data_IF_891790543000
#
_entry.id   IF_891790543000
#
_cell.length_a   1.000
_cell.length_b   1.000
_cell.length_c   1.000
_cell.angle_alpha   90.00
_cell.angle_beta   90.00
_cell.angle_gamma   90.00
#
_symmetry.space_group_name_H-M   'P 1'
#
loop_
_entity.id
_entity.type
_entity.pdbx_description
1 polymer ?
#
# COMPACT_ATOMS: atom_id res chain seq x y z
N UNK A 1 -1.33 7.80 -8.06
CA UNK A 1 -1.52 6.48 -8.44
C UNK A 1 -1.57 6.83 -9.94
N UNK A 2 -1.05 5.79 -11.17
CA UNK A 2 -0.91 6.23 -12.12
C UNK A 2 -2.53 6.57 -13.16
N UNK A 3 -3.25 6.00 -12.04
CA UNK A 3 -4.76 5.48 -12.63
C UNK A 3 -5.25 4.35 -13.95
N UNK A 4 -5.85 3.72 -13.75
CA UNK A 4 -6.24 2.55 -14.62
C UNK A 4 -5.85 0.90 -13.93
N UNK A 5 -6.17 0.69 -14.56
CA UNK A 5 -6.20 -1.19 -14.89
C UNK A 5 -5.22 -1.71 -15.67
N UNK A 6 -4.64 -2.73 -15.09
CA UNK A 6 -4.09 -4.21 -16.36
C UNK A 6 -4.49 -5.39 -15.94
N UNK A 7 -4.55 -6.09 -16.95
CA UNK A 7 -5.43 -7.73 -16.62
C UNK A 7 -4.17 -8.36 -17.57
N UNK A 8 -3.71 -9.48 -16.13
CA UNK A 8 -2.66 -10.47 -16.13
C UNK A 8 -2.88 -11.48 -15.94
N UNK A 9 -3.30 -12.80 -17.04
CA UNK A 9 -3.90 -14.26 -16.16
C UNK A 9 -5.03 -14.33 -15.28
N UNK A 10 -5.88 -13.37 -16.10
CA UNK A 10 -7.80 -13.11 -15.72
C UNK A 10 -7.63 -12.06 -14.34
N UNK A 11 -6.35 -11.71 -13.78
CA UNK A 11 -6.36 -10.89 -12.67
C UNK A 11 -6.51 -9.46 -13.16
N UNK A 12 -7.03 -8.75 -12.70
CA UNK A 12 -6.84 -7.14 -13.06
C UNK A 12 -6.12 -6.31 -11.54
N UNK A 13 -5.27 -5.63 -12.20
CA UNK A 13 -4.46 -4.97 -11.28
C UNK A 13 -4.73 -3.79 -11.20
N UNK A 14 -4.83 -3.02 -10.28
CA UNK A 14 -5.74 -1.66 -9.99
C UNK A 14 -4.20 -0.91 -9.94
N UNK A 15 -3.99 0.51 -10.55
CA UNK A 15 -3.20 1.39 -10.17
C UNK A 15 -3.04 2.83 -9.52
N UNK A 16 -4.52 2.97 -9.04
CA UNK A 16 -4.96 3.99 -8.17
C UNK A 16 -4.60 3.86 -6.99
N UNK A 17 -3.71 4.62 -6.56
CA UNK A 17 -3.90 4.69 -4.73
C UNK A 17 -5.57 5.05 -4.32
N UNK A 18 -5.65 4.05 -3.24
CA UNK A 18 -7.17 4.00 -2.50
C UNK A 18 -7.42 5.52 -1.83
N UNK A 19 -8.22 5.92 -1.88
CA UNK A 19 -8.35 7.24 -0.68
C UNK A 19 -8.85 6.83 0.66
N UNK A 20 -7.92 7.17 1.86
CA UNK A 20 -8.70 6.76 3.20
C UNK A 20 -7.67 7.25 3.64
N UNK A 21 -7.82 6.58 5.19
CA UNK A 21 -6.95 7.05 6.17
C UNK A 21 -5.69 6.27 6.51
N UNK A 22 -4.74 5.85 6.46
CA UNK A 22 -3.41 5.11 6.40
C UNK A 22 -3.24 5.29 7.60
N UNK A 23 -2.30 4.46 8.04
CA UNK A 23 -1.03 4.36 9.23
C UNK A 23 0.62 4.44 8.28
N UNK A 24 1.51 4.73 9.10
CA UNK A 24 2.80 5.08 8.84
C UNK A 24 2.73 3.53 9.43
N UNK A 25 3.58 2.01 8.63
CA UNK A 25 3.88 0.43 9.15
C UNK A 25 4.99 0.34 9.08
N UNK A 26 6.07 1.35 8.48
CA UNK A 26 7.29 1.09 8.91
C UNK A 26 8.28 1.93 7.59
N UNK A 27 9.62 2.18 7.87
CA UNK A 27 10.54 2.61 6.70
C UNK A 27 11.88 1.33 6.76
N UNK A 28 12.08 2.10 5.05
CA UNK A 28 13.48 1.14 4.82
C UNK A 28 14.24 2.26 3.47
N UNK A 29 15.44 2.21 3.82
CA UNK A 29 16.23 3.34 2.93
C UNK A 29 17.66 2.92 2.70
N UNK A 30 17.72 2.07 1.92
CA UNK A 30 17.18 1.72 0.40
C UNK A 30 15.85 0.66 0.63
N UNK A 31 14.46 1.09 -0.45
CA UNK A 31 13.80 -0.71 -0.55
C UNK A 31 14.02 -1.01 -2.04
N UNK A 32 13.80 -2.37 -2.02
CA UNK A 32 13.96 -2.95 -3.58
C UNK A 32 12.41 -3.18 -3.94
N UNK A 33 11.89 -2.02 -4.66
CA UNK A 33 10.38 -2.24 -5.31
C UNK A 33 9.95 -3.72 -6.66
N UNK A 34 9.57 -4.65 -6.25
CA UNK A 34 9.80 -5.65 -7.37
C UNK A 34 8.27 -5.70 -7.91
N UNK A 35 7.58 -5.16 -8.83
CA UNK A 35 6.36 -5.63 -9.60
C UNK A 35 5.74 -7.13 -9.81
N UNK A 36 6.48 -7.92 -9.33
CA UNK A 36 6.44 -9.17 -9.48
C UNK A 36 5.35 -9.67 -8.05
N UNK A 37 5.41 -8.67 -6.68
CA UNK A 37 5.23 -8.95 -5.87
C UNK A 37 3.88 -8.79 -5.51
N UNK A 38 3.14 -7.91 -6.64
CA UNK A 38 1.94 -8.17 -6.60
C UNK A 38 1.37 -8.62 -7.73
N UNK A 39 2.21 -9.52 -8.38
CA UNK A 39 1.37 -10.13 -9.83
C UNK A 39 1.89 -9.26 -11.23
N UNK A 40 2.42 -8.47 -11.10
CA UNK A 40 2.72 -7.65 -12.25
C UNK A 40 4.14 -8.64 -12.83
N UNK A 41 4.60 -8.98 -13.74
CA UNK A 41 5.86 -9.54 -13.78
C UNK A 41 6.68 -8.45 -14.70
N UNK A 42 8.11 -8.42 -14.10
CA UNK A 42 9.13 -7.38 -14.06
C UNK A 42 9.45 -7.47 -15.73
N UNK A 43 9.12 -8.01 -16.51
CA UNK A 43 9.67 -8.20 -17.87
C UNK A 43 8.17 -7.50 -19.01
N UNK A 44 7.09 -7.01 -18.15
CA UNK A 44 5.88 -6.48 -18.71
C UNK A 44 6.25 -5.30 -18.79
N UNK A 45 5.17 -4.83 -19.62
CA UNK A 45 5.33 -3.49 -20.39
C UNK A 45 5.11 -2.21 -19.05
N UNK A 46 4.57 -3.05 -18.46
CA UNK A 46 4.61 -1.84 -17.17
C UNK A 46 5.22 -2.16 -15.81
N UNK A 47 5.65 -3.39 -16.18
CA UNK A 47 6.92 -4.44 -14.85
C UNK A 47 7.79 -3.01 -14.47
N UNK A 48 8.59 -3.76 -13.06
CA UNK A 48 9.71 -2.75 -13.12
C UNK A 48 10.25 -3.50 -11.64
N UNK A 49 11.61 -3.63 -11.35
CA UNK A 49 12.06 -3.72 -10.11
C UNK A 49 13.35 -2.47 -9.87
N UNK A 50 13.02 -1.95 -8.60
CA UNK A 50 14.11 -0.45 -8.66
C UNK A 50 14.20 -0.64 -7.23
N UNK A 51 15.72 0.31 -6.99
CA UNK A 51 15.77 0.80 -5.84
C UNK A 51 15.75 2.08 -4.97
N UNK A 52 14.77 1.99 -4.36
CA UNK A 52 13.90 3.54 -4.35
C UNK A 52 14.59 4.00 -2.61
N UNK A 53 15.13 5.46 -2.70
CA UNK A 53 15.56 5.34 -1.43
C UNK A 53 14.30 6.06 -0.68
N UNK A 54 14.66 6.58 0.91
CA UNK A 54 13.42 7.03 1.71
C UNK A 54 12.07 6.59 1.36
N UNK A 55 12.05 5.26 1.89
CA UNK A 55 10.80 4.35 1.28
C UNK A 55 9.55 4.30 3.20
N UNK A 56 8.69 5.06 3.22
CA UNK A 56 7.52 5.55 4.23
C UNK A 56 6.43 4.38 3.76
N UNK A 57 6.47 2.72 3.41
CA UNK A 57 5.39 2.14 4.12
C UNK A 57 3.66 2.72 4.78
N UNK A 58 2.76 2.50 4.19
CA UNK A 58 1.64 2.82 4.78
C UNK A 58 0.50 1.81 3.84
N UNK A 59 0.98 0.61 3.29
CA UNK A 59 -0.48 -0.15 3.27
C UNK A 59 0.59 -1.51 3.22
N UNK A 60 -0.42 -2.95 3.25
CA UNK A 60 -0.03 -3.78 3.69
C UNK A 60 0.03 -4.42 2.04
N UNK A 61 -0.58 -4.35 0.96
CA UNK A 61 -0.43 -4.12 -0.56
C UNK A 61 0.68 -3.51 -1.30
N UNK A 62 1.84 -2.65 -0.09
CA UNK A 62 2.79 -2.06 -1.25
C UNK A 62 2.54 -0.80 -1.39
N UNK A 63 1.80 0.00 -1.29
CA UNK A 63 2.19 1.81 -0.92
C UNK A 63 2.88 2.09 -0.22
N UNK A 64 4.11 3.20 -0.75
CA UNK A 64 4.36 3.82 0.03
C UNK A 64 4.57 5.16 -0.67
N UNK A 65 5.28 6.33 0.67
CA UNK A 65 5.12 7.39 0.40
C UNK A 65 7.06 7.16 -0.19
N UNK A 66 7.56 7.68 -1.05
CA UNK A 66 9.49 7.32 -1.44
C UNK A 66 9.83 8.67 -2.41
N UNK A 67 10.98 8.62 -2.34
CA UNK A 67 11.71 9.56 -3.76
C UNK A 67 11.45 9.27 -4.67
N UNK A 68 11.05 9.85 -5.75
CA UNK A 68 11.62 9.50 -7.00
C UNK A 68 11.68 10.81 -7.59
N UNK A 69 12.76 10.99 -7.65
CA UNK A 69 13.44 12.67 -8.20
C UNK A 69 12.85 12.75 -9.76
N UNK A 70 13.43 11.98 -10.62
CA UNK A 70 12.57 11.93 -12.07
C UNK A 70 11.59 11.87 -12.09
N UNK A 71 10.95 11.96 -11.52
CA UNK A 71 9.17 12.32 -11.68
C UNK A 71 9.08 14.17 -10.86
N UNK A 72 9.47 14.45 -10.61
CA UNK A 72 9.56 15.84 -10.13
C UNK A 72 8.65 16.28 -11.15
N UNK A 73 8.36 16.53 -12.17
CA UNK A 73 7.72 17.39 -12.92
C UNK A 73 6.17 17.02 -12.85
N UNK A 74 6.15 15.83 -12.51
CA UNK A 74 4.67 15.34 -12.37
C UNK A 74 4.14 15.31 -11.48
N UNK A 75 4.76 15.56 -10.36
CA UNK A 75 4.06 14.98 -8.62
C UNK A 75 3.19 16.52 -8.61
N UNK A 76 2.34 16.46 -8.35
CA UNK A 76 0.77 17.39 -7.83
C UNK A 76 0.03 17.44 -9.23
N UNK A 77 0.46 16.92 -10.28
CA UNK A 77 -0.44 17.41 -11.67
C UNK A 77 -0.64 15.99 -12.33
N UNK A 78 0.25 15.24 -12.12
CA UNK A 78 0.50 14.29 -13.15
C UNK A 78 0.85 12.54 -12.76
N UNK A 79 -0.31 11.58 -13.08
CA UNK A 79 0.03 10.31 -12.10
C UNK A 79 0.96 9.19 -13.52
N UNK A 80 2.16 8.73 -12.50
CA UNK A 80 3.15 8.11 -12.43
C UNK A 80 3.49 6.84 -12.01
N UNK A 81 3.02 6.82 -10.66
CA UNK A 81 3.12 4.78 -10.07
C UNK A 81 1.84 4.29 -10.36
N UNK A 82 2.44 2.85 -9.55
CA UNK A 82 1.44 1.63 -9.42
C UNK A 82 0.39 1.60 -8.37
N UNK A 83 0.47 2.77 -7.53
CA UNK A 83 -0.37 2.97 -6.92
C UNK A 83 0.69 4.06 -5.48
N UNK A 84 1.91 3.87 -5.62
CA UNK A 84 3.14 4.42 -4.81
C UNK A 84 2.78 6.15 -4.86
N UNK A 85 3.20 7.12 -3.93
CA UNK A 85 3.04 8.27 -3.72
C UNK A 85 4.31 8.84 -3.41
N UNK A 86 4.96 9.26 -5.09
CA UNK A 86 5.95 9.91 -5.64
C UNK A 86 6.33 11.42 -4.74
N UNK A 87 7.73 11.32 -5.18
CA UNK A 87 7.95 12.78 -3.60
C UNK A 87 9.52 13.08 -4.28
N UNK A 88 9.67 14.35 -3.91
CA UNK A 88 11.15 14.58 -4.16
C UNK A 88 12.03 14.45 -3.25
N UNK A 89 13.69 14.13 -3.27
CA UNK A 89 14.54 13.59 -2.72
C UNK A 89 14.62 14.84 -1.17
N UNK A 90 14.13 15.83 -1.65
CA UNK A 90 13.66 16.71 0.08
C UNK A 90 12.63 16.34 0.88
N UNK A 91 11.28 16.40 0.13
CA UNK A 91 10.20 15.75 0.67
C UNK A 91 10.01 14.45 1.66
N UNK A 92 10.82 13.44 0.40
CA UNK A 92 10.96 11.88 1.03
C UNK A 92 11.76 12.04 1.93
N UNK A 93 12.72 12.32 1.90
CA UNK A 93 13.76 12.69 3.10
C UNK A 93 12.87 12.90 4.57
N UNK A 94 12.57 14.58 4.36
CA UNK A 94 11.79 14.93 5.55
C UNK A 94 10.94 14.03 6.33
N UNK A 95 9.96 13.66 5.28
CA UNK A 95 9.00 12.19 6.05
C UNK A 95 8.70 11.85 6.13
N UNK A 96 10.40 10.54 5.78
CA UNK A 96 10.90 9.59 6.49
C UNK A 96 11.66 9.76 7.39
N UNK A 97 12.50 11.02 7.91
CA UNK A 97 13.00 11.33 9.29
C UNK A 97 11.64 11.66 10.39
N UNK A 98 10.75 12.45 9.74
CA UNK A 98 9.64 12.88 10.31
C UNK A 98 8.63 11.73 10.98
N UNK A 99 8.18 10.83 10.26
CA UNK A 99 7.25 9.83 10.70
C UNK A 99 7.71 9.19 11.46
N UNK A 100 6.60 7.96 12.36
CA UNK A 100 7.21 7.68 13.14
C UNK A 100 6.05 6.25 12.66
N UNK A 101 6.10 4.88 12.82
CA UNK A 101 4.99 3.80 13.29
C UNK A 101 3.91 4.42 13.63
N UNK A 102 3.01 4.18 13.37
CA UNK A 102 1.40 4.61 13.94
C UNK A 102 0.54 5.69 13.63
N UNK A 103 1.18 6.76 12.95
CA UNK A 103 1.54 8.10 12.63
C UNK A 103 0.01 7.93 11.08
N UNK A 104 -0.65 8.74 11.08
CA UNK A 104 -1.70 9.08 10.39
C UNK A 104 -1.41 9.42 8.83
N UNK A 105 -1.73 8.97 8.03
CA UNK A 105 -1.94 9.47 6.88
C UNK A 105 -2.81 9.59 5.73
N UNK A 106 -3.58 10.64 5.35
CA UNK A 106 -4.67 11.11 4.74
C UNK A 106 -4.34 10.83 3.43
N UNK A 107 -5.02 9.94 2.44
CA UNK A 107 -5.06 10.14 1.13
C UNK A 107 -6.61 10.57 0.58
N UNK A 108 -6.17 11.27 -0.33
CA UNK A 108 -7.48 12.02 -0.63
C UNK A 108 -7.94 11.90 -2.10
N UNK A 109 -9.06 12.31 -2.79
CA UNK A 109 -9.10 12.96 -4.08
C UNK A 109 -7.98 11.97 -5.14
N UNK A 110 -7.91 10.57 -4.94
CA UNK A 110 -7.17 10.04 -6.13
C UNK A 110 -8.00 9.50 -7.30
N UNK A 111 -9.24 9.44 -7.09
CA UNK A 111 -10.05 8.60 -8.13
C UNK A 111 -10.66 7.12 -8.15
N UNK A 112 -9.63 6.71 -7.08
CA UNK A 112 -9.52 5.24 -6.76
C UNK A 112 -10.67 4.92 -6.08
N UNK A 113 -10.89 3.02 -6.00
CA UNK A 113 -11.81 2.97 -5.04
C UNK A 113 -11.41 2.81 -3.88
N UNK A 114 -12.24 3.11 -2.91
CA UNK A 114 -11.99 3.44 -1.19
C UNK A 114 -10.74 2.35 -0.66
N UNK A 115 -10.22 2.70 0.09
CA UNK A 115 -9.04 1.95 0.77
C UNK A 115 -10.01 0.75 1.68
N UNK A 116 -9.23 -0.25 1.75
CA UNK A 116 -10.09 -1.61 1.88
C UNK A 116 -9.16 -1.74 3.78
N UNK A 117 -10.19 -2.71 4.26
CA UNK A 117 -9.44 -2.79 5.94
C UNK A 117 -8.25 -3.36 5.71
N UNK A 118 -8.21 -4.88 4.84
CA UNK A 118 -6.95 -5.15 4.44
C UNK A 118 -5.85 -4.68 4.27
N UNK A 119 -6.14 -3.21 3.73
CA UNK A 119 -4.59 -2.76 2.65
C UNK A 119 -4.28 -1.76 4.18
N UNK A 120 -4.55 -2.18 5.58
CA UNK A 120 -3.72 -1.10 6.47
C UNK A 120 -5.30 0.11 6.44
N UNK A 121 -6.51 -0.41 6.24
CA UNK A 121 -7.41 0.91 6.06
C UNK A 121 -8.48 1.06 7.24
N UNK A 122 -7.78 0.28 8.27
CA UNK A 122 -8.83 0.60 9.33
C UNK A 122 -9.05 1.43 10.23
N UNK A 123 -8.60 2.49 10.46
CA UNK A 123 -8.65 4.04 9.97
C UNK A 123 -9.83 4.68 9.64
N UNK A 124 -10.20 4.65 8.21
CA UNK A 124 -10.92 4.64 7.21
C UNK A 124 -12.37 3.84 7.57
N UNK A 125 -12.72 3.29 8.28
CA UNK A 125 -13.50 2.76 8.93
C UNK A 125 -14.67 3.49 9.70
N UNK A 126 -16.22 3.86 9.62
CA UNK A 126 -17.09 4.79 10.45
C UNK A 126 -16.59 3.88 11.97
N UNK A 127 -16.96 4.92 12.65
CA UNK A 127 -17.21 4.35 14.21
C UNK A 127 -18.02 3.66 14.44
N UNK A 128 -19.61 3.73 13.83
CA UNK A 128 -20.87 3.10 13.89
C UNK A 128 -20.50 1.99 13.42
N UNK A 129 -19.92 1.31 12.05
CA UNK A 129 -19.38 0.19 11.84
C UNK A 129 -18.30 -0.39 12.90
N UNK A 130 -17.22 0.04 13.43
CA UNK A 130 -16.76 -0.38 14.61
C UNK A 130 -17.32 -0.94 15.89
N UNK A 131 -18.84 0.41 15.82
CA UNK A 131 -19.40 -0.70 17.15
C UNK A 131 -20.04 -1.39 16.79
N UNK A 132 -20.55 -1.78 15.59
CA UNK A 132 -21.36 -3.02 15.23
C UNK A 132 -20.87 -4.24 15.02
N UNK A 133 -19.57 -4.07 14.78
CA UNK A 133 -18.26 -4.99 14.83
C UNK A 133 -17.98 -5.83 16.09
N UNK A 134 -18.04 -4.81 17.49
CA UNK A 134 -17.32 -5.15 18.43
C UNK A 134 -18.29 -6.21 19.10
N UNK A 135 -17.23 -6.81 19.96
CA UNK A 135 -17.72 -7.80 21.27
C UNK A 135 -18.30 -7.12 22.22
N UNK A 136 -18.25 -6.19 22.36
CA UNK A 136 -18.93 -5.70 23.41
C UNK A 136 -20.22 -4.91 23.24
N UNK A 137 -20.55 -5.01 22.05
CA UNK A 137 -21.77 -4.75 21.35
C UNK A 137 -23.45 -5.78 21.88
N UNK A 138 -24.03 -5.78 22.39
CA UNK A 138 -25.01 -6.87 22.14
C UNK A 138 -25.49 -7.19 20.90
N UNK A 139 -25.93 -6.02 20.26
CA UNK A 139 -26.25 -6.68 19.05
C UNK A 139 -25.80 -6.69 17.71
N UNK A 140 -23.87 -7.00 17.89
CA UNK A 140 -23.24 -7.37 17.39
C UNK A 140 -23.23 -8.88 16.89
N UNK A 141 -23.46 -9.73 17.84
CA UNK A 141 -23.53 -11.11 17.73
C UNK A 141 -24.85 -11.71 16.76
N UNK A 142 -25.39 -10.86 16.30
CA UNK A 142 -26.64 -10.99 14.80
C UNK A 142 -25.96 -10.16 13.92
N UNK A 143 -25.16 -9.74 13.58
CA UNK A 143 -24.56 -9.40 12.57
C UNK A 143 -23.77 -10.54 11.77
N UNK A 144 -24.71 -10.91 10.18
CA UNK A 144 -24.16 -11.88 9.49
C UNK A 144 -21.95 -11.72 9.92
N UNK A 145 -21.79 -12.58 9.38
CA UNK A 145 -20.12 -12.22 9.71
C UNK A 145 -19.36 -11.92 8.86
N UNK A 146 -19.25 -10.49 8.44
CA UNK A 146 -18.16 -9.97 7.35
C UNK A 146 -17.27 -11.23 6.35
N UNK A 147 -18.03 -11.27 5.05
CA UNK A 147 -17.36 -12.51 4.23
C UNK A 147 -15.86 -11.53 4.11
N UNK A 148 -14.33 -12.14 5.31
CA UNK A 148 -13.35 -12.29 5.20
C UNK A 148 -13.08 -12.64 3.81
N UNK A 149 -12.99 -11.84 2.70
CA UNK A 149 -12.40 -12.00 0.85
C UNK A 149 -10.98 -12.97 1.63
N UNK A 150 -10.80 -14.20 0.96
CA UNK A 150 -10.08 -14.89 0.44
C UNK A 150 -8.56 -13.85 0.60
N UNK A 151 -8.37 -13.85 1.43
CA UNK A 151 -6.82 -13.40 1.70
C UNK A 151 -5.81 -14.22 0.70
N UNK A 152 -4.95 -14.10 -0.44
CA UNK A 152 -4.05 -14.73 -1.07
C UNK A 152 -3.23 -15.02 -0.25
N UNK A 153 -3.45 -16.61 0.04
CA UNK A 153 -2.03 -17.11 0.47
C UNK A 153 -0.53 -16.58 0.38
N UNK A 154 -0.18 -15.67 1.31
CA UNK A 154 1.30 -15.71 1.08
C UNK A 154 2.22 -16.79 1.04
N UNK A 155 2.39 -17.77 0.32
CA UNK A 155 3.84 -18.66 0.43
C UNK A 155 4.58 -18.37 1.39
N UNK A 156 4.88 -19.46 2.53
CA UNK A 156 5.67 -19.62 3.68
C UNK A 156 6.94 -19.61 2.44
N UNK A 157 7.88 -18.43 2.67
CA UNK A 157 9.30 -18.82 2.16
C UNK A 157 10.37 -19.05 3.95
N UNK A 158 10.22 -20.24 3.25
CA UNK A 158 11.42 -21.13 4.49
C UNK A 158 12.41 -20.74 4.13
N UNK A 159 12.99 -19.91 5.06
CA UNK A 159 14.73 -19.56 5.22
C UNK A 159 15.19 -20.52 5.78
N UNK A 160 16.07 -21.25 4.76
CA UNK A 160 17.11 -21.89 4.66
C UNK A 160 18.61 -21.41 5.39
N UNK A 161 18.48 -21.61 6.38
CA UNK A 161 20.09 -20.70 6.79
C UNK A 161 21.01 -21.46 7.11
N UNK A 162 22.04 -21.97 6.40
CA UNK A 162 23.01 -22.91 6.67
C UNK A 162 23.98 -21.78 6.87
N UNK A 163 25.16 -21.96 7.88
CA UNK A 163 26.43 -21.17 7.95
C UNK A 163 27.22 -21.95 7.07
N UNK A 164 28.51 -20.99 6.56
CA UNK A 164 29.75 -21.54 5.92
C UNK A 164 30.49 -21.80 6.89
N UNK A 165 31.34 -22.85 6.72
CA UNK A 165 32.44 -23.49 7.29
C UNK A 165 33.61 -22.56 6.83
#
# INVERSE_FOLDING_TARGET
GMGGTQTIGGRTLSFWTPPGIYTVMGKANPVIMDSSTFGLPINSRLGYRVTIPYATRISTDGIYLHELEDTVWAQGNTNLSHGCLNLSAENARWFYDFSQPGDVVEVRDTGGAPLELWQNGDWSVPWSQWLAGSAADPTAQQAPALAVGDAPSLGKQEADGQPPR
#
